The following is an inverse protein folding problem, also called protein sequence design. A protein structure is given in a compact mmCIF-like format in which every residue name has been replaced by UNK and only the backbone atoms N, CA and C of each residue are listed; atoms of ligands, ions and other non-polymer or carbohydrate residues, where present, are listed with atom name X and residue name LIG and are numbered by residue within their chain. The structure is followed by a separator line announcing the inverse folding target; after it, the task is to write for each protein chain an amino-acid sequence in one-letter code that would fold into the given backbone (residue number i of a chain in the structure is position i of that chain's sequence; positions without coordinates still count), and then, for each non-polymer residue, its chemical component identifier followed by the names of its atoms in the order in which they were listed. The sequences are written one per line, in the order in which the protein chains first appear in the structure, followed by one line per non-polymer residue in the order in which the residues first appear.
data_IF_203490809608
#
_entry.id   IF_203490809608
#
_cell.length_a   1.000
_cell.length_b   1.000
_cell.length_c   1.000
_cell.angle_alpha   90.00
_cell.angle_beta   90.00
_cell.angle_gamma   90.00
#
_symmetry.space_group_name_H-M   'P 1'
#
loop_
_entity.id
_entity.type
_entity.pdbx_description
1 polymer ?
#
# COMPACT_ATOMS: atom_id res chain seq x y z
N UNK A 1 0.33 -10.14 -22.01
CA UNK A 1 0.15 -9.88 -20.69
C UNK A 1 -1.27 -9.00 -20.57
N UNK A 2 -1.94 -9.39 -19.58
CA UNK A 2 -3.08 -8.62 -19.41
C UNK A 2 -3.48 -7.34 -19.26
N UNK A 3 -4.11 -6.61 -19.72
CA UNK A 3 -4.45 -5.45 -20.00
C UNK A 3 -4.39 -4.56 -19.00
N UNK A 4 -3.99 -4.43 -17.59
CA UNK A 4 -3.82 -4.05 -16.37
C UNK A 4 -2.61 -2.89 -16.50
N UNK A 5 -2.83 -2.29 -15.86
CA UNK A 5 -2.55 -0.55 -16.07
C UNK A 5 -1.00 -0.86 -14.88
N UNK A 6 -1.07 -1.60 -14.10
CA UNK A 6 -0.05 -1.82 -13.24
C UNK A 6 0.00 -3.22 -12.56
N UNK A 7 0.44 -3.49 -11.60
CA UNK A 7 0.61 -4.83 -10.79
C UNK A 7 1.85 -4.20 -9.08
N UNK A 8 1.39 -4.55 -8.27
CA UNK A 8 1.70 -4.93 -7.07
C UNK A 8 2.48 -6.30 -6.57
N UNK A 9 3.81 -6.70 -6.72
CA UNK A 9 4.02 -7.77 -6.27
C UNK A 9 4.75 -7.44 -4.37
N UNK A 10 4.16 -8.12 -3.84
CA UNK A 10 4.60 -8.35 -2.62
C UNK A 10 5.09 -9.77 -2.18
N UNK A 11 6.27 -10.23 -1.87
CA UNK A 11 7.12 -11.23 -2.01
C UNK A 11 8.04 -11.15 -0.48
N UNK A 12 7.77 -12.06 0.25
CA UNK A 12 8.36 -11.78 2.13
C UNK A 12 8.10 -13.26 2.56
N UNK A 13 8.85 -13.43 3.28
CA UNK A 13 9.25 -14.76 4.27
C UNK A 13 8.90 -14.42 5.65
N UNK A 14 9.10 -13.08 6.11
CA UNK A 14 8.76 -12.19 7.47
C UNK A 14 8.73 -10.84 7.52
N UNK A 15 8.00 -10.25 7.97
CA UNK A 15 7.64 -8.71 8.29
C UNK A 15 9.71 -7.94 8.31
N UNK A 16 10.31 -9.09 8.98
CA UNK A 16 11.62 -8.02 9.17
C UNK A 16 12.25 -8.25 8.24
N UNK A 17 11.74 -8.85 6.96
CA UNK A 17 12.59 -8.41 5.31
C UNK A 17 12.92 -7.00 4.77
N UNK A 18 13.21 -6.99 4.10
CA UNK A 18 13.42 -5.51 3.51
C UNK A 18 12.50 -4.74 2.75
N UNK A 19 11.96 -3.89 2.81
CA UNK A 19 10.81 -3.36 2.46
C UNK A 19 10.93 -3.31 0.87
N UNK A 20 12.18 -2.82 0.47
CA UNK A 20 12.66 -2.49 -1.12
C UNK A 20 12.78 -4.44 -1.58
N UNK A 21 13.44 -5.01 -0.84
CA UNK A 21 13.19 -6.21 -0.92
C UNK A 21 12.01 -7.08 -1.77
N UNK A 22 11.29 -6.46 -0.69
CA UNK A 22 9.99 -7.39 -0.79
C UNK A 22 8.28 -6.60 -1.78
N UNK A 23 8.63 -5.28 -1.99
CA UNK A 23 7.44 -4.81 -2.65
C UNK A 23 8.24 -4.20 -4.04
N UNK A 24 7.50 -4.38 -4.79
CA UNK A 24 7.69 -3.88 -6.34
C UNK A 24 6.25 -3.58 -7.28
N UNK A 25 6.21 -2.31 -7.56
CA UNK A 25 5.17 -1.96 -8.52
C UNK A 25 5.98 -1.60 -9.79
N UNK A 26 4.96 -2.38 -10.35
CA UNK A 26 4.98 -2.52 -12.07
C UNK A 26 4.22 -1.80 -12.83
N UNK A 27 4.80 -1.19 -13.84
CA UNK A 27 3.81 -0.06 -14.85
C UNK A 27 3.80 -1.24 -16.17
N UNK A 28 2.28 -1.00 -16.66
CA UNK A 28 2.58 -1.54 -17.90
C UNK A 28 3.21 -0.33 -19.32
N UNK A 29 3.82 -0.25 -20.19
CA UNK A 29 4.07 0.47 -20.26
C UNK A 29 3.59 0.66 -22.21
N UNK A 30 3.05 -0.20 -22.06
CA UNK A 30 1.63 -0.43 -23.31
C UNK A 30 0.44 -0.61 -22.71
N UNK A 31 -0.22 0.54 -21.55
CA UNK A 31 -1.76 0.73 -21.39
C UNK A 31 -1.58 2.57 -21.74
N UNK A 32 -2.45 3.00 -21.76
CA UNK A 32 -3.43 4.34 -22.26
C UNK A 32 -3.18 5.13 -21.23
N UNK A 33 -3.30 4.50 -19.84
CA UNK A 33 -2.82 5.88 -18.89
C UNK A 33 -0.93 5.73 -17.76
N UNK A 34 -0.49 5.30 -18.95
CA UNK A 34 1.51 4.38 -18.82
C UNK A 34 1.79 6.22 -18.66
N UNK A 35 1.49 7.15 -19.51
CA UNK A 35 2.64 8.10 -19.58
C UNK A 35 2.01 9.09 -18.68
N UNK A 36 0.39 9.05 -18.07
CA UNK A 36 -0.03 9.92 -17.53
C UNK A 36 0.42 9.30 -15.50
N UNK A 37 0.28 8.38 -15.54
CA UNK A 37 1.46 7.58 -14.18
C UNK A 37 3.10 8.12 -14.37
N UNK A 38 3.60 7.83 -15.36
CA UNK A 38 4.84 8.95 -15.20
C UNK A 38 5.54 10.35 -15.10
N UNK A 39 3.77 11.04 -15.79
CA UNK A 39 4.16 12.39 -15.68
C UNK A 39 4.00 12.68 -13.82
N UNK A 40 4.99 13.94 -13.36
CA UNK A 40 4.68 14.26 -12.38
C UNK A 40 3.94 15.79 -12.19
N UNK A 41 2.96 16.16 -13.13
CA UNK A 41 2.47 17.18 -13.11
C UNK A 41 0.79 17.58 -14.13
N UNK A 42 -0.07 17.70 -13.58
CA UNK A 42 -1.51 17.75 -14.49
C UNK A 42 -2.71 16.77 -13.97
N UNK A 43 -3.60 17.20 -14.08
CA UNK A 43 -4.80 17.30 -13.26
C UNK A 43 -5.21 15.51 -13.55
N UNK A 44 -4.75 15.02 -14.62
CA UNK A 44 -5.01 13.46 -14.78
C UNK A 44 -3.58 12.68 -14.10
N UNK A 45 -2.83 13.08 -14.14
CA UNK A 45 -1.55 12.57 -13.09
C UNK A 45 -2.22 12.48 -12.04
N UNK A 46 -2.19 13.52 -11.32
CA UNK A 46 -2.72 13.89 -10.33
C UNK A 46 -3.78 12.61 -9.55
N UNK A 47 -4.92 12.45 -10.79
CA UNK A 47 -6.02 11.65 -9.91
C UNK A 47 -5.31 10.25 -10.14
N UNK A 48 -4.30 9.54 -11.38
CA UNK A 48 -4.02 9.11 -11.42
C UNK A 48 -3.03 8.06 -10.39
N UNK A 49 -2.09 9.28 -9.75
CA UNK A 49 -1.74 8.81 -8.37
C UNK A 49 -2.42 8.35 -7.47
N UNK A 50 -3.27 9.04 -6.75
CA UNK A 50 -3.96 9.20 -5.78
C UNK A 50 -4.63 8.06 -6.14
N UNK A 51 -5.00 7.17 -7.10
CA UNK A 51 -5.73 5.82 -7.70
C UNK A 51 -4.73 4.79 -7.17
N UNK A 52 -3.18 4.98 -7.85
CA UNK A 52 -2.20 4.16 -7.55
C UNK A 52 -1.69 4.10 -5.88
N UNK A 53 -1.93 5.48 -5.27
CA UNK A 53 -1.07 5.08 -4.01
C UNK A 53 -2.28 4.22 -2.88
N UNK A 54 -3.91 4.87 -3.01
CA UNK A 54 -4.49 3.12 -2.19
C UNK A 54 -4.38 2.22 -2.73
N UNK A 55 -4.48 2.13 -4.16
CA UNK A 55 -4.50 0.53 -4.87
C UNK A 55 -2.85 0.12 -4.22
N UNK A 56 -2.20 0.80 -4.15
CA UNK A 56 -0.69 0.48 -3.45
C UNK A 56 -0.85 -0.30 -1.68
N UNK A 57 -1.30 1.21 -1.28
CA UNK A 57 -1.58 0.29 0.36
C UNK A 57 -2.49 -0.61 0.70
N UNK A 58 -3.80 -0.38 -0.05
CA UNK A 58 -4.96 -2.13 -0.18
C UNK A 58 -4.12 -3.17 -0.30
N UNK A 59 -3.15 -3.40 -1.27
CA UNK A 59 -2.41 -4.41 -1.36
C UNK A 59 -1.94 -4.85 -0.39
N UNK A 60 -0.95 -4.24 -0.12
CA UNK A 60 -0.10 -4.06 0.93
C UNK A 60 -0.40 -4.42 1.97
N UNK A 61 -1.58 -3.90 2.58
CA UNK A 61 -2.03 -4.68 3.89
C UNK A 61 -3.08 -5.17 3.60
N UNK A 62 -3.86 -5.60 2.74
CA UNK A 62 -4.65 -6.21 2.37
C UNK A 62 -4.05 -7.81 1.66
N UNK A 63 -2.89 -8.29 1.40
CA UNK A 63 -2.38 -9.46 1.30
C UNK A 63 -1.66 -9.61 2.72
N UNK A 64 -0.96 -8.80 3.94
CA UNK A 64 -0.60 -9.13 5.02
C UNK A 64 -1.60 -9.39 5.79
N UNK A 65 -3.01 -9.15 5.55
CA UNK A 65 -4.22 -9.39 6.36
C UNK A 65 -4.64 -10.89 6.31
N UNK A 66 -4.69 -10.29 4.98
CA UNK A 66 -5.13 -11.98 4.26
C UNK A 66 -3.83 -13.83 4.75
N UNK A 67 -2.94 -12.88 4.77
CA UNK A 67 -1.81 -14.48 5.44
C UNK A 67 -1.85 -14.55 7.05
N UNK A 68 -2.84 -15.50 6.88
CA UNK A 68 -3.51 -16.37 8.19
C UNK A 68 -2.15 -17.25 8.92
N UNK A 69 -0.92 -17.18 7.95
CA UNK A 69 0.56 -17.74 9.22
C UNK A 69 1.04 -16.52 9.59
N UNK A 70 0.69 -15.22 9.38
CA UNK A 70 1.56 -13.93 9.61
C UNK A 70 1.15 -13.97 11.44
N UNK A 71 2.16 -13.86 11.96
CA UNK A 71 2.29 -13.81 13.44
C UNK A 71 2.57 -12.51 13.93
N UNK A 72 2.35 -11.54 14.04
CA UNK A 72 2.27 -9.95 14.33
C UNK A 72 3.27 -9.68 16.13
N UNK A 73 3.61 -10.86 16.62
CA UNK A 73 3.84 -10.43 17.74
C UNK A 73 5.49 -11.65 17.66
N UNK A 74 5.74 -12.06 16.85
CA UNK A 74 7.04 -12.66 16.42
C UNK A 74 8.16 -12.09 16.13
N UNK A 75 8.11 -10.93 16.13
CA UNK A 75 9.32 -9.90 15.19
C UNK A 75 10.15 -9.62 16.66
N UNK A 76 11.20 -10.08 16.53
CA UNK A 76 12.39 -9.98 16.82
C UNK A 76 12.75 -8.33 16.91
N UNK A 77 12.94 -7.79 18.06
CA UNK A 77 13.11 -6.23 18.55
C UNK A 77 14.19 -5.74 17.47
N UNK A 78 15.12 -6.38 17.43
CA UNK A 78 16.21 -6.19 16.94
C UNK A 78 16.54 -6.64 15.71
N UNK A 79 15.31 -6.61 14.87
CA UNK A 79 15.42 -7.30 13.54
C UNK A 79 14.09 -6.47 12.60
N UNK A 80 13.58 -5.14 13.36
CA UNK A 80 12.83 -4.30 13.31
C UNK A 80 13.79 -3.06 13.07
N UNK A 81 14.17 -3.02 11.99
CA UNK A 81 15.12 -2.21 11.31
C UNK A 81 13.83 -1.02 10.33
N UNK A 82 14.39 0.20 10.29
CA UNK A 82 14.05 1.44 9.73
C UNK A 82 13.24 0.99 8.67
N UNK A 83 14.13 -0.11 7.65
CA UNK A 83 13.87 -0.66 6.30
C UNK A 83 13.15 -1.83 5.95
N UNK A 84 12.86 -2.26 6.73
CA UNK A 84 11.93 -3.61 7.15
C UNK A 84 10.50 -2.96 6.91
N UNK A 85 9.76 -4.65 6.22
CA UNK A 85 8.10 -4.27 5.22
C UNK A 85 7.74 -3.81 6.32
N UNK A 86 7.78 -4.06 8.16
CA UNK A 86 7.03 -4.24 9.07
C UNK A 86 7.17 -2.21 9.26
N UNK A 87 8.19 -1.93 9.41
CA UNK A 87 7.98 -0.46 9.17
C UNK A 87 8.03 0.71 7.87
N UNK A 88 8.02 -0.38 7.11
CA UNK A 88 7.19 0.50 5.91
C UNK A 88 5.21 0.35 5.99
N UNK A 89 5.01 -1.00 6.15
CA UNK A 89 3.43 -1.09 6.77
C UNK A 89 3.23 0.30 8.23
N UNK A 90 4.08 -0.08 9.08
CA UNK A 90 3.30 0.96 10.43
C UNK A 90 3.21 1.87 9.95
N UNK A 91 4.14 2.54 8.75
CA UNK A 91 4.65 4.41 8.52
C UNK A 91 3.08 4.40 7.81
N UNK A 92 2.58 3.32 6.67
CA UNK A 92 1.50 3.58 6.15
C UNK A 92 0.22 3.80 6.86
N UNK A 93 -0.14 2.92 7.93
CA UNK A 93 -1.05 2.69 8.78
C UNK A 93 -0.90 3.64 9.62
N UNK A 94 0.28 4.21 10.08
CA UNK A 94 0.23 5.37 11.28
C UNK A 94 -0.17 6.67 10.37
N UNK A 95 0.57 6.82 8.87
CA UNK A 95 0.73 8.07 8.44
C UNK A 95 -0.85 8.37 7.48
N UNK A 96 -1.70 7.27 6.83
CA UNK A 96 -2.87 7.29 6.51
C UNK A 96 -4.18 6.68 7.02
N UNK A 97 -3.75 5.83 8.35
CA UNK A 97 -4.96 5.48 8.87
C UNK A 97 -5.17 6.02 10.31
N UNK A 98 -4.25 6.45 10.67
CA UNK A 98 -4.32 7.31 12.04
C UNK A 98 -4.33 6.33 13.06
N UNK A 99 -3.86 4.75 12.40
CA UNK A 99 -3.71 3.93 13.39
C UNK A 99 -2.77 3.05 13.21
N UNK A 100 -1.96 2.27 14.20
CA UNK A 100 -0.89 1.05 14.19
C UNK A 100 -1.26 -0.22 13.10
N UNK A 101 -0.34 -0.69 13.01
CA UNK A 101 -0.74 -1.94 11.54
C UNK A 101 -1.11 -2.65 12.39
N UNK A 102 -1.12 -3.26 13.22
CA UNK A 102 -2.54 -4.15 13.70
C UNK A 102 -3.75 -3.93 13.65
N UNK A 103 -4.16 -2.96 14.11
CA UNK A 103 -4.97 -2.50 14.06
C UNK A 103 -5.88 -2.36 12.86
N UNK A 104 -4.86 -1.80 11.63
CA UNK A 104 -5.37 -1.91 10.46
C UNK A 104 -5.71 -3.18 10.14
N UNK A 105 -4.62 -4.02 10.17
CA UNK A 105 -4.70 -5.75 9.62
C UNK A 105 -6.02 -6.23 9.68
N UNK A 106 -6.56 -5.60 11.27
CA UNK A 106 -7.68 -6.45 12.32
C UNK A 106 -8.90 -5.72 11.55
N UNK A 107 -8.64 -4.86 11.25
CA UNK A 107 -10.01 -4.07 10.53
C UNK A 107 -10.26 -4.39 8.58
N UNK A 108 -8.56 -4.70 8.06
CA UNK A 108 -9.00 -5.27 7.36
C UNK A 108 -10.08 -6.98 7.08
N UNK A 109 -9.33 -7.55 7.88
CA UNK A 109 -10.36 -8.65 8.54
C UNK A 109 -11.71 -9.01 8.89
N UNK A 110 -11.58 -8.06 9.65
CA UNK A 110 -13.05 -7.78 10.34
C UNK A 110 -13.88 -6.99 9.34
N UNK A 111 -13.68 -5.95 9.13
CA UNK A 111 -14.54 -5.04 8.07
C UNK A 111 -13.97 -4.03 7.24
N UNK A 112 -13.71 -5.45 5.61
CA UNK A 112 -13.01 -4.27 4.55
C UNK A 112 -13.97 -3.32 3.96
N UNK A 113 -15.11 -2.96 4.32
CA UNK A 113 -15.53 -1.72 3.75
C UNK A 113 -15.57 -0.65 4.65
N UNK A 114 -14.96 -1.08 5.80
CA UNK A 114 -14.71 0.15 6.63
C UNK A 114 -13.10 0.73 6.46
N UNK A 115 -12.49 -0.82 6.63
CA UNK A 115 -11.02 0.10 5.82
C UNK A 115 -10.75 0.54 4.52
N UNK A 116 -11.83 -0.17 3.60
CA UNK A 116 -11.57 0.81 2.42
C UNK A 116 -11.86 2.45 2.59
N UNK A 117 -12.97 2.11 2.79
CA UNK A 117 -13.44 4.07 3.25
C UNK A 117 -12.28 4.54 4.25
N UNK A 118 -11.77 4.07 4.96
CA UNK A 118 -10.50 4.78 5.60
C UNK A 118 -9.37 4.82 5.07
N UNK A 119 -8.77 4.23 3.82
CA UNK A 119 -8.03 4.48 2.84
C UNK A 119 -8.24 6.17 2.05
N UNK A 120 -9.48 5.56 1.23
CA UNK A 120 -10.13 6.72 0.96
C UNK A 120 -9.73 8.13 1.44
N UNK A 121 -10.75 8.44 3.07
CA UNK A 121 -9.75 9.41 3.21
C UNK A 121 -8.59 9.72 3.78
N UNK A 122 -8.28 8.62 4.56
CA UNK A 122 -6.74 8.41 4.33
C UNK A 122 -5.57 9.47 3.60
N UNK A 123 -5.85 8.82 1.96
CA UNK A 123 -4.87 9.51 0.75
C UNK A 123 -5.41 10.55 0.11
N UNK A 124 -6.64 11.13 0.90
CA UNK A 124 -7.28 11.97 0.03
C UNK A 124 -8.19 11.52 -0.81
N UNK A 125 -8.90 10.60 -1.27
CA UNK A 125 -8.87 10.14 -2.69
C UNK A 125 -10.20 11.42 -3.60
N UNK A 126 -9.55 11.27 -4.49
CA UNK A 126 -9.94 12.26 -5.64
C UNK A 126 -10.41 13.61 -5.11
N UNK A 127 -9.74 13.86 -3.97
CA UNK A 127 -9.95 15.29 -3.56
C UNK A 127 -9.17 16.28 -4.41
N UNK A 128 -9.35 17.28 -4.34
CA UNK A 128 -8.76 18.40 -5.48
C UNK A 128 -7.37 19.07 -4.55
N UNK A 129 -6.22 18.82 -5.64
CA UNK A 129 -5.26 19.63 -4.49
C UNK A 129 -5.02 20.75 -4.13
N UNK A 130 -4.90 20.68 -3.13
CA UNK A 130 -5.63 21.81 -2.40
C UNK A 130 -4.31 22.91 -3.11
N UNK A 131 -4.39 24.14 -4.30
CA UNK A 131 -2.64 24.90 -4.20
C UNK A 131 -2.42 25.95 -2.82
#
# INVERSE_FOLDING_TARGET
MEPAAWAVRLDYGSLSDSFVGSVRLLLNADHPAAEALLETSGDRAAILHSVLRIDVARQLIGTVAADEFLDLDDADPIALDDGSLRAGLESIAATFLSMDLASAIEMARQDPSRFERNLQVGFEFLMEATQ
#
